data_IF_605725828652
#
_entry.id   IF_605725828652
#
_cell.length_a   1.000
_cell.length_b   1.000
_cell.length_c   1.000
_cell.angle_alpha   90.00
_cell.angle_beta   90.00
_cell.angle_gamma   90.00
#
_symmetry.space_group_name_H-M   'P 1'
#
loop_
_entity.id
_entity.type
_entity.pdbx_description
1 polymer ?
#
# COMPACT_ATOMS: atom_id res chain seq x y z
N UNK A 1 23.98 -23.61 -1.27
CA UNK A 1 22.70 -23.87 0.10
C UNK A 1 21.67 -22.98 0.66
N UNK A 2 20.66 -22.54 -0.01
CA UNK A 2 19.48 -21.19 0.36
C UNK A 2 19.12 -22.02 1.00
N UNK A 3 19.44 -21.39 2.08
CA UNK A 3 18.25 -21.61 3.07
C UNK A 3 17.22 -20.61 2.96
N UNK A 4 16.00 -20.65 1.99
CA UNK A 4 14.97 -20.17 2.52
C UNK A 4 14.09 -20.79 3.66
N UNK A 5 14.22 -20.31 4.65
CA UNK A 5 13.79 -20.03 5.79
C UNK A 5 11.87 -20.35 4.86
N UNK A 6 11.37 -21.25 5.15
CA UNK A 6 10.20 -21.12 5.63
C UNK A 6 9.36 -19.89 6.21
N UNK A 7 8.11 -19.69 6.25
CA UNK A 7 7.31 -18.62 7.31
C UNK A 7 7.57 -18.88 8.34
N UNK A 8 7.43 -20.35 8.61
CA UNK A 8 6.67 -21.51 9.69
C UNK A 8 7.45 -21.47 10.95
N UNK A 9 8.54 -20.55 10.67
CA UNK A 9 9.49 -20.04 12.70
C UNK A 9 10.06 -19.19 12.08
N UNK A 10 9.89 -17.80 11.52
CA UNK A 10 10.60 -16.86 11.25
C UNK A 10 10.31 -15.63 12.67
N UNK A 11 9.80 -15.30 13.66
CA UNK A 11 9.70 -15.06 14.75
C UNK A 11 11.33 -14.88 15.15
N UNK A 12 11.69 -14.13 16.35
CA UNK A 12 12.66 -14.23 17.45
C UNK A 12 12.24 -15.08 18.44
N UNK A 13 12.77 -15.93 19.46
CA UNK A 13 13.27 -16.89 20.23
C UNK A 13 12.09 -15.99 21.76
N UNK A 14 12.18 -14.62 21.88
CA UNK A 14 11.83 -14.22 22.72
C UNK A 14 10.01 -13.76 22.26
N UNK A 15 9.80 -13.77 21.31
CA UNK A 15 8.27 -13.90 20.31
C UNK A 15 7.78 -14.95 20.81
N UNK A 16 6.87 -14.73 21.84
CA UNK A 16 5.76 -16.00 22.14
C UNK A 16 4.13 -16.07 21.54
N UNK A 17 3.66 -17.47 21.14
CA UNK A 17 2.62 -17.32 20.83
C UNK A 17 1.60 -16.20 21.12
N UNK A 18 1.67 -16.50 22.66
CA UNK A 18 0.39 -16.06 23.70
C UNK A 18 1.31 -14.72 24.66
N UNK A 19 -0.27 -14.44 25.23
CA UNK A 19 0.24 -13.32 26.07
C UNK A 19 0.81 -13.85 27.20
N UNK A 20 1.74 -13.88 27.68
CA UNK A 20 2.09 -14.37 29.06
C UNK A 20 1.71 -14.15 29.99
N UNK A 21 2.38 -11.69 30.05
CA UNK A 21 2.06 -11.49 30.86
C UNK A 21 0.95 -10.13 31.00
N UNK A 22 0.97 -9.78 31.73
CA UNK A 22 -0.43 -8.69 31.63
C UNK A 22 -0.03 -7.58 30.96
N UNK A 23 1.00 -6.79 31.01
CA UNK A 23 1.70 -5.91 30.27
C UNK A 23 2.53 -6.40 28.96
N UNK A 24 2.52 -6.16 27.84
CA UNK A 24 3.94 -6.49 26.64
C UNK A 24 3.19 -5.52 25.25
N UNK A 25 3.70 -6.82 24.64
CA UNK A 25 3.84 -5.97 22.99
C UNK A 25 3.50 -6.73 22.05
N UNK A 26 2.07 -6.36 21.47
CA UNK A 26 1.79 -7.13 20.43
C UNK A 26 2.50 -7.12 19.04
N UNK A 27 3.22 -8.33 18.78
CA UNK A 27 3.97 -8.34 17.33
C UNK A 27 3.37 -8.49 16.06
N UNK A 28 3.40 -7.41 14.89
CA UNK A 28 2.62 -8.15 13.62
C UNK A 28 3.96 -8.63 13.16
N UNK A 29 4.74 -9.21 12.47
CA UNK A 29 5.47 -9.27 11.44
C UNK A 29 4.83 -9.47 9.86
N UNK A 30 5.45 -8.84 8.53
CA UNK A 30 4.87 -9.06 7.46
C UNK A 30 6.48 -9.09 6.37
N UNK A 31 6.10 -10.68 5.71
CA UNK A 31 7.20 -10.70 4.45
C UNK A 31 6.63 -10.30 3.45
N UNK A 32 7.08 -9.74 2.29
CA UNK A 32 6.95 -9.30 0.89
C UNK A 32 8.03 -10.23 0.01
N UNK A 33 7.28 -10.49 -1.17
CA UNK A 33 8.27 -11.37 -1.94
C UNK A 33 9.02 -10.26 -2.65
N UNK A 34 8.99 -9.25 -2.42
CA UNK A 34 10.39 -8.24 -2.73
C UNK A 34 11.19 -7.82 -1.65
N UNK A 35 11.51 -8.89 -0.64
CA UNK A 35 12.55 -9.08 0.07
C UNK A 35 11.94 -8.15 0.87
N UNK A 36 11.17 -7.76 1.35
CA UNK A 36 10.86 -6.46 2.16
C UNK A 36 10.15 -6.93 3.20
N UNK A 37 10.52 -5.94 4.36
CA UNK A 37 10.31 -6.87 5.81
C UNK A 37 9.55 -5.77 6.67
N UNK A 38 8.20 -5.63 7.13
CA UNK A 38 7.56 -4.77 8.18
C UNK A 38 7.11 -5.32 9.16
N UNK A 39 7.55 -4.77 10.49
CA UNK A 39 7.46 -5.34 11.53
C UNK A 39 6.73 -4.39 12.59
N UNK A 40 5.65 -4.31 13.32
CA UNK A 40 4.91 -3.51 14.37
C UNK A 40 4.68 -3.89 15.32
N UNK A 41 5.19 -3.46 16.84
CA UNK A 41 4.60 -3.40 18.08
C UNK A 41 4.01 -2.33 18.35
N UNK A 42 2.43 -3.17 19.35
CA UNK A 42 1.91 -2.37 19.88
C UNK A 42 2.09 -2.40 20.99
N UNK A 43 2.47 -1.62 22.11
CA UNK A 43 2.47 -1.52 23.47
C UNK A 43 1.01 -1.67 24.43
N UNK A 44 0.87 -2.75 24.64
CA UNK A 44 -0.82 -3.00 25.44
C UNK A 44 -0.57 -3.30 27.04
N UNK A 45 -1.57 -2.42 27.67
CA UNK A 45 -1.45 -3.02 29.47
C UNK A 45 -2.68 -3.84 29.70
N UNK A 46 -2.44 -4.79 30.84
CA UNK A 46 -2.34 -5.74 31.39
C UNK A 46 -4.51 -5.85 31.10
N UNK A 47 -5.15 -4.30 31.41
CA UNK A 47 -6.61 -4.18 30.75
C UNK A 47 -6.95 -4.12 28.79
N UNK A 48 -5.63 -3.89 28.25
CA UNK A 48 -5.75 -3.51 27.11
C UNK A 48 -5.78 -4.91 26.27
N UNK A 49 -7.19 -5.30 25.00
CA UNK A 49 -7.18 -5.96 24.10
C UNK A 49 -7.17 -5.89 22.97
N UNK A 50 -6.43 -6.78 21.72
CA UNK A 50 -6.23 -6.43 20.46
C UNK A 50 -8.10 -6.71 20.24
N UNK A 51 -8.71 -6.44 20.22
CA UNK A 51 -10.48 -6.62 20.07
C UNK A 51 -10.71 -7.45 18.27
N UNK A 52 -10.64 -8.75 18.40
CA UNK A 52 -11.01 -9.54 17.05
C UNK A 52 -12.45 -8.87 16.77
N UNK A 53 -12.53 -8.09 15.69
CA UNK A 53 -13.84 -7.32 14.56
C UNK A 53 -14.58 -6.27 16.50
N UNK A 54 -15.70 -6.08 15.66
CA UNK A 54 -16.71 -4.88 16.16
C UNK A 54 -16.15 -3.31 15.59
N UNK A 55 -15.49 -3.14 14.30
CA UNK A 55 -15.35 -1.58 14.02
C UNK A 55 -15.75 -0.68 14.63
N UNK A 56 -15.49 0.49 15.26
CA UNK A 56 -16.19 1.59 15.33
C UNK A 56 -17.64 2.06 14.57
N UNK A 57 -18.58 1.73 15.15
CA UNK A 57 -19.92 1.86 14.57
C UNK A 57 -20.17 2.90 13.44
N UNK A 58 -20.01 3.67 12.40
CA UNK A 58 -20.28 4.98 11.77
C UNK A 58 -20.85 5.62 12.25
N UNK A 59 -20.15 6.84 12.98
CA UNK A 59 -21.23 7.96 13.95
C UNK A 59 -21.41 8.80 12.60
N UNK A 60 -21.08 8.62 11.35
CA UNK A 60 -21.30 10.00 10.52
C UNK A 60 -21.48 9.49 8.62
N UNK A 61 -22.78 10.37 8.17
CA UNK A 61 -22.89 9.76 6.99
C UNK A 61 -22.63 10.88 6.11
N UNK A 62 -22.09 12.10 6.21
CA UNK A 62 -21.51 12.98 5.18
C UNK A 62 -20.11 13.53 5.30
N UNK A 63 -19.28 13.94 4.51
CA UNK A 63 -18.08 14.54 4.40
C UNK A 63 -18.33 15.90 5.46
N UNK A 64 -19.43 16.43 5.51
CA UNK A 64 -19.45 17.93 6.45
C UNK A 64 -19.35 17.67 7.91
N UNK A 65 -20.07 16.52 8.29
CA UNK A 65 -20.21 15.87 9.52
C UNK A 65 -18.71 15.57 10.07
N UNK A 66 -17.77 14.50 9.08
CA UNK A 66 -16.86 13.99 9.43
C UNK A 66 -15.50 14.43 9.90
N UNK A 67 -15.33 14.66 11.06
CA UNK A 67 -14.17 14.83 11.65
C UNK A 67 -12.87 14.66 11.33
N UNK A 68 -12.27 15.42 11.24
CA UNK A 68 -10.79 15.53 10.54
C UNK A 68 -9.77 14.67 11.03
N UNK A 69 -10.10 13.95 11.96
CA UNK A 69 -8.58 12.77 12.63
C UNK A 69 -9.63 11.48 11.97
N UNK A 70 -11.05 11.45 11.63
CA UNK A 70 -11.58 10.37 11.20
C UNK A 70 -10.97 10.17 9.60
N UNK A 71 -11.18 11.38 8.99
CA UNK A 71 -9.96 11.22 7.58
C UNK A 71 -9.34 10.87 7.85
N UNK A 72 -8.20 11.44 8.45
CA UNK A 72 -6.77 11.10 8.45
C UNK A 72 -6.34 9.62 8.84
N UNK A 73 -7.19 9.23 9.64
CA UNK A 73 -7.30 7.48 9.89
C UNK A 73 -7.95 6.85 8.46
N UNK A 74 -8.80 7.03 7.56
CA UNK A 74 -9.12 6.11 6.54
C UNK A 74 -8.19 6.88 5.72
N UNK A 75 -7.56 8.15 5.44
CA UNK A 75 -6.57 8.09 4.20
C UNK A 75 -5.29 7.30 4.43
N UNK A 76 -4.97 7.18 6.17
CA UNK A 76 -3.87 6.34 6.75
C UNK A 76 -3.57 5.24 6.46
N UNK A 77 -5.03 4.66 6.32
CA UNK A 77 -5.63 2.91 6.12
C UNK A 77 -5.39 2.58 4.64
N UNK A 78 -6.07 3.81 3.75
CA UNK A 78 -5.69 3.84 2.54
C UNK A 78 -4.82 3.35 1.66
N UNK A 79 -3.55 4.36 2.35
CA UNK A 79 -2.25 4.61 2.02
C UNK A 79 -1.58 3.05 1.95
N UNK A 80 -1.47 2.87 3.39
CA UNK A 80 -0.84 1.19 4.06
C UNK A 80 -1.29 -0.02 3.19
N UNK A 81 -3.04 0.35 3.11
CA UNK A 81 -3.20 -0.95 2.12
C UNK A 81 -2.49 -0.46 0.39
N UNK A 82 -2.60 0.40 0.13
CA UNK A 82 -2.28 0.77 -1.19
C UNK A 82 -0.33 0.75 -1.49
N UNK A 83 0.07 0.95 -0.28
CA UNK A 83 1.70 0.57 -0.30
C UNK A 83 2.10 -1.03 0.11
N UNK A 84 1.22 -1.56 0.87
CA UNK A 84 1.11 -3.60 1.11
C UNK A 84 0.73 -3.83 -0.57
N UNK A 85 -0.06 -3.93 -1.23
CA UNK A 85 -0.71 -4.02 -2.46
C UNK A 85 0.56 -3.85 -3.44
N UNK A 86 1.31 -2.64 -3.56
CA UNK A 86 2.42 -2.45 -4.60
C UNK A 86 3.28 -3.39 -4.33
N UNK A 87 3.69 -3.52 -2.98
CA UNK A 87 4.76 -4.32 -2.33
C UNK A 87 4.77 -6.03 -2.51
N UNK A 88 3.87 -6.47 -2.21
CA UNK A 88 2.73 -7.86 -2.29
C UNK A 88 2.72 -8.45 -3.97
N UNK A 89 2.16 -7.52 -5.08
CA UNK A 89 2.69 -7.88 -6.23
C UNK A 89 4.01 -7.04 -7.13
N UNK A 90 5.07 -6.76 -6.47
CA UNK A 90 6.32 -6.60 -6.48
C UNK A 90 6.06 -5.27 -7.87
N UNK A 91 5.24 -4.37 -7.91
CA UNK A 91 5.17 -3.51 -9.19
C UNK A 91 7.20 -3.01 -9.40
N UNK A 92 6.99 -2.67 -10.70
CA UNK A 92 8.20 -2.64 -10.80
C UNK A 92 8.07 -1.12 -13.03
N UNK A 93 6.67 -0.70 -12.93
CA UNK A 93 6.51 0.18 -13.20
C UNK A 93 5.43 0.85 -12.66
N UNK A 94 5.59 2.55 -13.30
CA UNK A 94 4.75 3.68 -13.26
C UNK A 94 4.08 3.65 -14.42
N UNK A 95 2.67 3.89 -14.51
CA UNK A 95 2.31 4.15 -15.82
C UNK A 95 1.24 5.28 -15.36
N UNK A 96 1.61 6.58 -16.24
CA UNK A 96 0.61 7.58 -15.76
C UNK A 96 -0.64 8.01 -17.04
N UNK A 97 -1.47 7.58 -16.85
CA UNK A 97 -2.31 7.99 -17.84
C UNK A 97 -3.19 9.82 -17.78
N UNK A 98 -3.24 10.18 -18.63
CA UNK A 98 -3.96 11.45 -18.84
C UNK A 98 -4.72 12.01 -19.51
N UNK A 99 -5.57 13.19 -19.29
CA UNK A 99 -6.43 13.57 -20.23
C UNK A 99 -6.20 15.11 -20.57
N UNK A 100 -6.98 15.09 -22.44
CA UNK A 100 -5.87 16.41 -23.23
C UNK A 100 -6.79 17.15 -22.37
N UNK A 101 -7.91 16.96 -22.34
CA UNK A 101 -9.22 17.71 -22.22
C UNK A 101 -9.32 18.44 -20.59
N UNK A 102 -9.62 19.15 -19.93
CA UNK A 102 -9.54 19.89 -18.67
C UNK A 102 -10.75 19.01 -17.86
N UNK A 103 -10.75 17.64 -17.92
CA UNK A 103 -11.77 16.65 -17.20
C UNK A 103 -11.55 16.87 -15.52
N UNK A 104 -12.49 17.31 -15.26
CA UNK A 104 -12.55 17.71 -13.81
C UNK A 104 -13.17 16.82 -12.97
N UNK A 105 -14.55 16.16 -13.55
CA UNK A 105 -15.39 15.40 -12.77
C UNK A 105 -14.59 13.67 -12.67
N UNK A 106 -14.49 13.64 -11.21
CA UNK A 106 -13.78 12.44 -11.06
C UNK A 106 -14.84 11.41 -11.11
N UNK A 107 -15.61 11.18 -11.76
CA UNK A 107 -16.96 9.32 -11.92
C UNK A 107 -16.41 9.56 -13.08
N UNK A 108 -16.61 10.30 -14.22
CA UNK A 108 -16.45 10.35 -15.40
C UNK A 108 -14.92 10.03 -16.01
N UNK A 109 -14.33 10.55 -14.77
CA UNK A 109 -12.72 9.73 -15.16
C UNK A 109 -12.53 8.28 -14.86
N UNK A 110 -13.38 7.96 -13.57
CA UNK A 110 -13.31 6.47 -12.88
C UNK A 110 -13.95 5.66 -14.22
N UNK A 111 -15.00 6.12 -14.89
CA UNK A 111 -15.78 5.45 -16.06
C UNK A 111 -14.99 5.12 -16.97
N UNK A 112 -13.93 5.83 -17.61
CA UNK A 112 -13.14 5.80 -18.76
C UNK A 112 -12.19 4.92 -18.54
N UNK A 113 -11.31 4.99 -16.61
CA UNK A 113 -10.14 4.34 -16.27
C UNK A 113 -11.51 2.92 -16.54
N UNK A 114 -12.36 2.62 -15.81
CA UNK A 114 -13.12 1.06 -16.15
C UNK A 114 -13.20 0.66 -17.12
N UNK A 115 -13.32 1.39 -18.18
CA UNK A 115 -13.72 0.54 -19.45
C UNK A 115 -12.07 0.39 -20.20
N UNK A 116 -11.12 1.59 -19.98
CA UNK A 116 -9.87 1.26 -20.58
C UNK A 116 -9.43 0.26 -19.27
N UNK A 117 -9.77 -0.09 -18.28
CA UNK A 117 -9.27 -1.61 -17.48
C UNK A 117 -9.67 -2.93 -18.05
N UNK A 118 -11.25 -2.48 -18.34
CA UNK A 118 -11.97 -3.89 -19.23
C UNK A 118 -11.30 -4.11 -20.56
N UNK A 119 -10.82 -3.18 -21.47
CA UNK A 119 -9.95 -3.35 -22.56
C UNK A 119 -8.51 -4.22 -22.42
N UNK A 120 -7.76 -3.64 -21.65
CA UNK A 120 -6.44 -4.03 -20.84
C UNK A 120 -6.76 -5.67 -20.40
N UNK A 121 -7.28 -5.89 -19.49
CA UNK A 121 -8.29 -7.82 -19.11
C UNK A 121 -8.36 -8.44 -20.53
N UNK A 122 -9.05 -7.93 -21.28
CA UNK A 122 -9.42 -8.10 -22.97
C UNK A 122 -8.38 -8.88 -23.74
N UNK A 123 -7.51 -7.88 -23.33
CA UNK A 123 -6.02 -8.21 -24.20
C UNK A 123 -4.83 -8.86 -23.50
N UNK A 124 -4.85 -8.91 -22.22
CA UNK A 124 -3.79 -9.57 -21.36
C UNK A 124 -3.77 -10.61 -20.15
N UNK A 125 -5.70 -10.52 -19.81
CA UNK A 125 -5.56 -11.50 -18.90
C UNK A 125 -5.56 -11.60 -17.38
N UNK A 126 -5.16 -12.16 -16.90
CA UNK A 126 -4.49 -12.38 -15.42
C UNK A 126 -3.67 -11.69 -15.35
N UNK A 127 -2.69 -11.34 -16.53
CA UNK A 127 -1.32 -10.26 -16.75
C UNK A 127 -1.59 -8.71 -16.29
N UNK A 128 -3.12 -8.74 -16.13
CA UNK A 128 -3.25 -7.23 -15.59
C UNK A 128 -3.35 -6.87 -14.73
N UNK A 129 -2.19 -6.76 -13.73
CA UNK A 129 -2.29 -6.40 -12.43
C UNK A 129 -2.47 -4.82 -12.60
N UNK A 130 -2.79 -4.25 -11.79
CA UNK A 130 -2.37 -3.02 -11.20
C UNK A 130 -2.67 -2.20 -9.87
N UNK A 131 -2.45 -1.32 -9.50
CA UNK A 131 -3.17 -0.58 -8.65
C UNK A 131 -2.98 1.19 -8.96
N UNK A 132 -4.09 1.70 -9.21
CA UNK A 132 -4.77 3.20 -9.96
C UNK A 132 -4.97 3.90 -9.08
N UNK A 133 -4.45 5.28 -8.15
CA UNK A 133 -4.74 6.51 -7.63
C UNK A 133 -4.97 7.27 -8.77
N UNK A 134 -6.00 7.81 -8.53
CA UNK A 134 -6.52 9.68 -9.24
C UNK A 134 -5.54 10.59 -8.96
N UNK A 135 -5.30 11.71 -9.15
CA UNK A 135 -4.93 13.16 -8.77
C UNK A 135 -5.13 13.93 -10.00
N UNK A 136 -5.56 15.56 -8.97
CA UNK A 136 -5.91 16.34 -9.63
C UNK A 136 -5.07 17.34 -10.38
N UNK A 137 -4.62 17.25 -11.30
CA UNK A 137 -3.54 18.03 -11.76
C UNK A 137 -3.50 19.61 -11.22
N UNK A 138 -2.45 20.78 -11.38
CA UNK A 138 -2.90 22.49 -11.04
C UNK A 138 -3.86 23.04 -11.65
N UNK A 139 -3.90 22.13 -13.25
CA UNK A 139 -5.43 23.08 -13.71
C UNK A 139 -6.81 22.50 -13.60
N UNK A 140 -7.08 21.24 -12.81
CA UNK A 140 -7.88 20.63 -11.95
C UNK A 140 -8.64 19.73 -12.65
N UNK A 141 -7.89 19.27 -14.20
CA UNK A 141 -7.53 17.79 -14.82
C UNK A 141 -7.61 16.68 -14.07
N UNK A 142 -8.46 15.61 -14.09
CA UNK A 142 -8.16 14.14 -13.30
C UNK A 142 -6.88 14.04 -13.79
N UNK A 143 -5.85 13.05 -13.58
CA UNK A 143 -4.68 11.38 -14.14
C UNK A 143 -4.86 10.77 -12.93
N UNK A 144 -4.80 9.69 -13.93
CA UNK A 144 -4.44 8.26 -13.19
C UNK A 144 -2.96 7.58 -12.68
N UNK A 145 -2.22 7.69 -11.75
CA UNK A 145 -0.87 7.48 -11.25
C UNK A 145 -1.55 5.80 -10.97
N UNK A 146 -0.44 4.66 -11.96
CA UNK A 146 -0.63 3.42 -12.13
C UNK A 146 0.31 2.65 -11.61
N UNK A 147 0.38 2.14 -10.64
CA UNK A 147 1.48 0.85 -10.67
C UNK A 147 1.21 -0.14 -10.94
N UNK A 148 2.31 -0.87 -11.78
CA UNK A 148 2.00 -2.14 -12.96
C UNK A 148 3.15 -3.07 -12.57
N UNK A 149 2.62 -4.62 -12.90
CA UNK A 149 3.67 -5.69 -13.10
C UNK A 149 4.17 -5.71 -14.70
N UNK A 150 5.37 -5.96 -14.88
CA UNK A 150 5.62 -6.54 -16.16
C UNK A 150 5.44 -5.50 -17.34
N UNK A 151 5.87 -6.00 -18.19
CA UNK A 151 6.01 -5.21 -19.76
C UNK A 151 4.47 -5.38 -20.54
N UNK A 152 4.58 -4.21 -20.90
CA UNK A 152 3.04 -3.77 -21.51
C UNK A 152 3.55 -2.80 -22.66
N UNK A 153 3.58 -3.13 -24.14
CA UNK A 153 3.94 -2.59 -25.57
C UNK A 153 3.10 -1.18 -25.14
N UNK A 154 4.09 0.19 -25.43
CA UNK A 154 3.35 1.19 -24.91
C UNK A 154 2.31 1.70 -25.96
N UNK A 155 2.77 1.58 -27.54
CA UNK A 155 1.74 1.90 -28.19
C UNK A 155 0.54 1.62 -28.09
N UNK A 156 0.21 -0.28 -27.39
CA UNK A 156 -0.69 -0.72 -27.34
C UNK A 156 -1.61 -0.19 -26.01
N UNK A 157 -0.97 0.09 -25.47
CA UNK A 157 -1.27 0.96 -23.97
C UNK A 157 -1.82 2.06 -24.49
N UNK A 158 -1.26 3.25 -24.84
CA UNK A 158 -1.71 4.01 -26.15
C UNK A 158 -2.80 4.19 -26.55
N UNK A 159 -3.21 3.31 -27.96
CA UNK A 159 -4.42 2.66 -28.33
C UNK A 159 -5.61 2.02 -27.35
N UNK A 160 -5.50 1.39 -25.98
CA UNK A 160 -6.58 1.38 -25.69
C UNK A 160 -6.88 2.25 -24.64
N UNK A 161 -6.11 3.35 -24.05
CA UNK A 161 -6.63 4.79 -23.42
C UNK A 161 -7.02 5.60 -24.65
N UNK A 162 -6.41 5.67 -25.49
CA UNK A 162 -7.27 6.86 -26.60
C UNK A 162 -8.59 6.30 -26.88
N UNK A 163 -9.30 4.65 -27.31
CA UNK A 163 -10.14 4.25 -27.50
C UNK A 163 -10.90 4.32 -26.09
N UNK A 164 -10.84 4.61 -25.16
CA UNK A 164 -11.57 4.30 -23.70
C UNK A 164 -11.69 6.00 -23.43
N UNK A 165 -10.97 7.20 -23.63
CA UNK A 165 -10.98 8.01 -23.28
C UNK A 165 -11.94 9.01 -24.50
N UNK A 166 -12.20 8.96 -25.78
CA UNK A 166 -12.64 8.72 -27.04
C UNK A 166 -12.22 10.34 -26.82
N UNK A 167 -13.59 11.14 -27.10
CA UNK A 167 -13.35 12.21 -27.77
C UNK A 167 -12.53 13.55 -26.64
N UNK A 168 -12.49 12.98 -25.20
CA UNK A 168 -11.71 13.84 -24.52
C UNK A 168 -9.82 14.09 -24.78
N UNK A 169 -9.36 12.60 -25.18
CA UNK A 169 -8.45 12.94 -25.68
C UNK A 169 -7.52 12.01 -24.04
N UNK A 170 -6.04 11.58 -24.63
CA UNK A 170 -5.32 11.61 -23.67
C UNK A 170 -3.83 10.92 -23.71
N UNK A 171 -2.82 11.13 -22.86
CA UNK A 171 -1.84 10.90 -23.45
C UNK A 171 -1.37 9.35 -22.03
N UNK A 172 -0.58 9.01 -22.80
CA UNK A 172 -0.05 7.68 -21.94
C UNK A 172 2.02 7.71 -21.64
N UNK A 173 2.00 7.54 -20.53
CA UNK A 173 3.57 7.54 -20.06
C UNK A 173 3.46 6.39 -19.51
N UNK A 174 4.45 5.80 -19.34
CA UNK A 174 5.36 4.34 -18.60
C UNK A 174 6.73 4.52 -18.38
N UNK A 175 7.34 4.40 -17.25
CA UNK A 175 8.52 4.11 -16.67
C UNK A 175 9.18 2.87 -17.30
N UNK A 176 10.41 3.39 -17.54
CA UNK A 176 11.33 1.99 -17.88
C UNK A 176 11.68 1.53 -16.15
N UNK A 177 11.75 0.19 -16.67
CA UNK A 177 12.22 -0.47 -15.31
C UNK A 177 13.57 -0.64 -15.17
N UNK A 178 14.17 1.07 -14.74
CA UNK A 178 15.31 0.40 -13.57
C UNK A 178 15.46 -0.22 -12.57
N UNK A 179 16.15 -1.29 -12.36
CA UNK A 179 16.22 -1.75 -11.25
C UNK A 179 17.36 -1.63 -10.17
N UNK A 180 18.61 -0.86 -10.87
CA UNK A 180 19.57 -0.14 -10.18
C UNK A 180 19.83 1.06 -10.08
N UNK A 181 20.26 1.93 -9.07
CA UNK A 181 21.02 3.44 -8.98
C UNK A 181 19.54 4.32 -8.42
N UNK A 182 19.85 5.42 -8.60
CA UNK A 182 19.01 6.83 -7.83
C UNK A 182 17.36 6.88 -8.67
N UNK A 183 17.91 6.16 -9.99
CA UNK A 183 16.56 6.22 -10.77
C UNK A 183 16.09 5.18 -10.84
N UNK A 184 16.33 4.13 -10.16
CA UNK A 184 15.42 2.79 -9.87
C UNK A 184 13.75 3.04 -9.79
N UNK A 185 12.84 2.18 -10.11
CA UNK A 185 11.73 1.99 -10.31
C UNK A 185 11.36 0.36 -9.46
N UNK A 186 12.13 0.56 -8.40
CA UNK A 186 11.73 -0.79 -7.55
C UNK A 186 10.25 -0.60 -6.66
N UNK A 187 10.34 -2.11 -6.22
CA UNK A 187 8.71 -2.28 -5.48
C UNK A 187 8.90 -0.98 -4.37
N UNK A 188 9.53 -0.95 -3.44
CA UNK A 188 9.20 0.09 -2.40
C UNK A 188 9.16 1.51 -3.12
N UNK A 189 10.00 1.80 -3.56
CA UNK A 189 10.06 3.18 -4.03
C UNK A 189 9.04 3.56 -5.15
N UNK A 190 8.09 2.29 -5.72
CA UNK A 190 6.86 2.51 -6.16
C UNK A 190 5.62 2.72 -5.19
N UNK A 191 5.37 2.07 -4.51
CA UNK A 191 5.26 1.82 -3.30
C UNK A 191 4.66 3.09 -2.55
N UNK A 192 6.09 3.79 -2.51
CA UNK A 192 5.87 4.76 -1.73
C UNK A 192 5.48 6.00 -2.55
N UNK A 193 5.74 6.29 -4.10
CA UNK A 193 5.17 7.07 -4.97
C UNK A 193 3.58 7.20 -5.50
N UNK A 194 3.48 5.65 -5.26
CA UNK A 194 1.97 5.78 -5.53
C UNK A 194 0.85 5.87 -4.54
N UNK A 195 1.10 5.79 -2.96
CA UNK A 195 0.82 6.27 -1.83
C UNK A 195 0.59 7.50 -1.62
N UNK A 196 1.83 7.96 -1.89
CA UNK A 196 1.93 9.50 -1.36
C UNK A 196 0.68 9.75 -2.53
N UNK A 197 0.24 9.87 -3.70
CA UNK A 197 -1.07 10.29 -4.22
C UNK A 197 -2.48 10.16 -3.49
N UNK A 198 -2.35 9.50 -2.49
CA UNK A 198 -3.45 8.83 -1.74
C UNK A 198 -3.69 9.97 -0.92
N UNK A 199 -2.77 11.02 -0.01
CA UNK A 199 -2.43 11.96 0.73
C UNK A 199 -2.72 12.76 -0.13
N UNK A 200 -2.69 13.02 -1.42
CA UNK A 200 -2.31 14.86 -2.31
C UNK A 200 -3.77 14.80 -2.08
N UNK A 201 -4.84 14.16 -2.48
CA UNK A 201 -6.21 13.98 -2.94
C UNK A 201 -7.17 14.62 -0.93
N UNK A 202 -6.44 15.66 -0.52
CA UNK A 202 -7.08 16.03 0.33
C UNK A 202 -8.94 16.31 0.08
N UNK A 203 -8.97 16.98 -1.16
CA UNK A 203 -10.14 17.21 -2.43
C UNK A 203 -10.92 15.80 -2.61
N UNK A 204 -10.90 14.40 -2.16
CA UNK A 204 -11.42 13.45 -2.47
C UNK A 204 -13.19 13.84 -1.64
N UNK A 205 -14.04 14.19 -2.62
CA UNK A 205 -15.35 14.11 -1.96
C UNK A 205 -15.40 13.00 -1.25
N UNK A 206 -16.49 13.19 0.03
CA UNK A 206 -16.28 11.72 0.73
C UNK A 206 -17.49 10.68 0.43
N UNK A 207 -17.12 9.60 0.39
CA UNK A 207 -18.04 8.37 -0.01
C UNK A 207 -16.95 8.44 -1.86
N UNK A 208 -16.47 9.09 -2.20
CA UNK A 208 -15.56 8.68 -3.90
C UNK A 208 -14.66 8.05 -3.17
N UNK A 209 -14.09 7.21 -4.31
CA UNK A 209 -12.90 5.78 -4.67
C UNK A 209 -11.81 6.51 -4.83
N UNK A 210 -10.78 6.20 -3.60
CA UNK A 210 -9.83 6.94 -3.39
C UNK A 210 -8.93 6.27 -4.48
N UNK A 211 -8.38 4.86 -4.75
CA UNK A 211 -8.34 4.13 -5.53
C UNK A 211 -8.67 3.18 -5.96
N UNK A 212 -8.14 2.43 -7.33
CA UNK A 212 -8.66 1.30 -7.78
C UNK A 212 -7.48 0.24 -7.79
N UNK A 213 -7.90 -1.23 -7.51
CA UNK A 213 -6.83 -1.97 -7.59
C UNK A 213 -7.43 -3.36 -8.48
N UNK A 214 -6.85 -3.91 -9.64
CA UNK A 214 -7.10 -5.04 -10.38
C UNK A 214 -6.36 -6.18 -10.76
N UNK A 215 -7.04 -7.65 -10.91
CA UNK A 215 -5.73 -9.00 -11.23
C UNK A 215 -5.66 -9.46 -9.71
N UNK A 216 -4.68 -10.40 -9.56
CA UNK A 216 -5.39 -11.01 -8.21
C UNK A 216 -3.87 -10.58 -7.22
N UNK A 217 -4.07 -10.03 -6.31
CA UNK A 217 -2.86 -9.41 -5.15
C UNK A 217 -3.11 -10.21 -4.11
N UNK A 218 -2.26 -11.02 -3.85
CA UNK A 218 -2.45 -11.33 -2.83
C UNK A 218 -1.77 -10.87 -0.99
N UNK A 219 -1.69 -10.72 -0.48
CA UNK A 219 -1.26 -10.02 0.74
C UNK A 219 -0.91 -10.99 1.68
N UNK A 220 0.59 -10.50 1.65
CA UNK A 220 1.09 -11.99 3.13
C UNK A 220 0.38 -11.60 4.81
N UNK A 221 0.21 -12.87 5.00
CA UNK A 221 -0.63 -13.00 6.38
C UNK A 221 0.61 -12.65 7.03
N UNK A 222 0.18 -11.80 7.93
CA UNK A 222 1.01 -11.46 9.10
C UNK A 222 1.60 -12.75 10.27
N UNK A 223 2.49 -13.08 10.19
CA UNK A 223 3.49 -13.46 11.49
C UNK A 223 2.94 -12.75 12.97
N UNK A 224 2.22 -13.05 13.83
CA UNK A 224 2.01 -12.78 15.24
C UNK A 224 2.29 -12.97 16.49
N UNK A 225 2.60 -12.53 17.00
CA UNK A 225 3.32 -13.24 18.81
C UNK A 225 3.47 -12.01 19.26
N UNK A 226 3.51 -12.61 20.75
CA UNK A 226 3.62 -11.35 21.76
C UNK A 226 5.08 -11.00 22.63
N UNK A 227 5.97 -10.14 23.13
CA UNK A 227 7.27 -9.89 23.31
C UNK A 227 6.68 -8.94 24.88
N UNK A 228 7.28 -9.76 25.61
CA UNK A 228 7.15 -9.43 27.96
C UNK A 228 7.77 -8.05 27.12
N UNK A 229 7.25 -7.11 28.50
CA UNK A 229 7.56 -5.47 28.67
C UNK A 229 9.29 -6.25 29.67
N UNK A 230 9.74 -4.57 28.71
CA UNK A 230 11.33 -4.92 29.30
C UNK A 230 12.51 -5.86 28.38
N UNK A 231 11.87 -6.26 27.67
CA UNK A 231 12.96 -6.65 26.21
C UNK A 231 13.23 -5.23 25.61
N UNK A 232 14.33 -5.15 25.23
CA UNK A 232 14.63 -4.03 23.94
C UNK A 232 13.98 -4.79 23.07
N UNK A 233 12.59 -3.79 22.70
CA UNK A 233 11.57 -4.26 21.36
C UNK A 233 12.24 -3.67 19.89
N UNK A 234 13.24 -2.79 20.07
CA UNK A 234 13.91 -2.30 18.85
C UNK A 234 14.59 -3.02 18.32
N UNK A 235 15.33 -4.15 19.38
CA UNK A 235 16.41 -4.92 19.09
C UNK A 235 16.01 -6.16 18.27
N UNK A 236 14.98 -6.48 19.15
CA UNK A 236 14.28 -7.62 18.71
C UNK A 236 13.39 -7.96 17.22
N UNK A 237 12.95 -6.74 17.08
CA UNK A 237 12.24 -6.56 15.56
C UNK A 237 13.42 -6.16 14.63
N UNK A 238 14.85 -5.37 14.85
CA UNK A 238 15.52 -5.82 13.60
C UNK A 238 16.64 -6.78 13.51
N UNK A 239 16.25 -7.92 14.88
CA UNK A 239 17.36 -8.95 14.62
C UNK A 239 15.76 -10.00 13.49
N UNK A 240 14.75 -9.97 13.98
CA UNK A 240 13.53 -10.14 13.27
C UNK A 240 13.67 -10.12 11.48
N UNK A 241 14.29 -9.04 11.43
CA UNK A 241 14.20 -8.11 10.29
C UNK A 241 15.35 -8.80 9.25
N UNK A 242 16.63 -8.78 10.12
CA UNK A 242 18.04 -9.53 9.55
C UNK A 242 17.63 -10.56 9.63
N UNK A 243 16.61 -11.20 9.75
CA UNK A 243 17.09 -12.93 9.50
C UNK A 243 15.45 -13.64 8.42
N UNK A 244 14.72 -12.23 8.11
CA UNK A 244 13.86 -12.36 7.03
C UNK A 244 14.03 -11.58 6.04
N UNK A 245 15.25 -10.53 6.06
CA UNK A 245 15.28 -9.70 4.42
C UNK A 245 17.27 -9.92 4.93
N UNK A 246 17.64 -9.83 3.27
CA UNK A 246 19.45 -9.43 3.15
C UNK A 246 19.26 -7.91 3.16
N UNK A 247 17.93 -7.09 3.11
CA UNK A 247 18.02 -5.82 3.14
C UNK A 247 18.10 -5.58 4.67
N UNK A 248 19.05 -4.63 4.65
CA UNK A 248 19.40 -3.69 6.21
C UNK A 248 18.18 -2.76 6.61
N UNK A 249 17.72 -2.63 7.88
CA UNK A 249 16.73 -1.71 8.77
C UNK A 249 16.78 -0.44 8.45
N UNK A 250 16.08 0.21 7.15
CA UNK A 250 16.10 1.78 7.10
C UNK A 250 15.01 2.53 7.72
N UNK A 251 13.86 2.07 8.42
CA UNK A 251 12.84 2.84 8.94
C UNK A 251 12.87 2.08 10.38
N UNK A 252 13.04 3.04 11.12
CA UNK A 252 12.63 2.90 12.64
C UNK A 252 11.65 4.28 13.17
N UNK A 253 10.73 3.74 13.51
CA UNK A 253 9.67 4.70 14.30
C UNK A 253 9.06 4.38 15.15
N UNK A 254 8.33 5.64 16.25
CA UNK A 254 7.84 5.55 17.00
C UNK A 254 6.63 6.30 17.50
N UNK A 255 5.87 6.33 18.08
CA UNK A 255 4.61 7.36 18.65
C UNK A 255 4.47 6.48 20.07
N UNK A 256 3.98 7.70 20.78
CA UNK A 256 3.62 7.50 22.13
C UNK A 256 1.62 7.61 22.24
N UNK A 257 1.30 7.67 21.56
CA UNK A 257 0.14 7.86 21.29
C UNK A 257 -0.75 7.02 22.10
N UNK A 258 -2.35 7.06 22.44
CA UNK A 258 -3.04 6.20 23.00
C UNK A 258 -2.50 4.52 23.11
N UNK A 259 -1.46 4.01 22.20
CA UNK A 259 -1.03 3.18 22.64
C UNK A 259 0.48 3.67 21.72
N UNK A 260 1.48 3.04 22.95
CA UNK A 260 2.58 3.08 21.94
C UNK A 260 3.20 2.00 21.18
N UNK A 261 3.39 2.42 19.74
CA UNK A 261 3.80 1.94 18.77
C UNK A 261 5.35 2.33 18.19
N UNK A 262 5.65 0.90 18.26
CA UNK A 262 7.17 1.04 17.41
C UNK A 262 6.91 0.00 15.92
N UNK A 263 7.53 0.97 14.80
CA UNK A 263 7.33 0.33 13.58
C UNK A 263 8.79 0.32 13.29
N UNK A 264 9.37 -1.30 12.54
CA UNK A 264 10.35 -1.40 11.80
C UNK A 264 10.72 -2.22 10.64
N UNK A 265 11.36 -1.12 9.79
CA UNK A 265 11.41 -1.81 8.25
C UNK A 265 12.84 -1.76 7.69
N UNK A 266 12.62 -3.05 6.33
CA UNK A 266 13.78 -2.91 5.30
C UNK A 266 13.82 -1.43 4.50
#
# INVERSE_FOLDING_TARGET
MTLNATPENALHPLITPGRDTGNGYAISCRYYPCDEVEVTAIQLGYEDSLKRGGGAKRKTDSKESMDAPTLAKSCARARTTVRRKALSMQADRMLTLTFKDNLEDIDVAWDRFKYFSKLCRFRWGKRWIYIAVPEYQKRGAVHFHLAIVGYFHINTIRRLWKRAVGMYGGNVDITSPQKFGKKSWNPKRIANYISKYIAKNDSVEFNKRRYSSGGDIQLPEPQRGWLALGVPVIKVMAEVVEKLSRRQVTTIWESEGYFGITYVST
#
